data_IF_979903527710
#
_entry.id   IF_979903527710
#
_cell.length_a   1.000
_cell.length_b   1.000
_cell.length_c   1.000
_cell.angle_alpha   90.00
_cell.angle_beta   90.00
_cell.angle_gamma   90.00
#
_symmetry.space_group_name_H-M   'P 1'
#
loop_
_entity.id
_entity.type
_entity.pdbx_description
1 polymer ?
#
# COMPACT_ATOMS: atom_id res chain seq x y z
N UNK A 1 28.05 -19.56 -27.73
CA UNK A 1 28.82 -17.86 -27.79
C UNK A 1 27.38 -17.18 -27.42
N UNK A 2 28.30 -16.10 -26.77
CA UNK A 2 26.63 -15.20 -26.41
C UNK A 2 27.09 -13.87 -27.76
N UNK A 3 25.67 -13.62 -28.29
CA UNK A 3 25.44 -12.44 -28.67
C UNK A 3 26.01 -11.25 -29.17
N UNK A 4 26.65 -10.66 -29.78
CA UNK A 4 26.75 -9.01 -29.35
C UNK A 4 25.89 -8.11 -29.13
N UNK A 5 26.28 -7.13 -28.35
CA UNK A 5 24.98 -6.49 -27.73
C UNK A 5 24.19 -5.69 -29.07
N UNK A 6 24.90 -5.37 -30.36
CA UNK A 6 24.48 -4.92 -31.64
C UNK A 6 23.19 -6.18 -32.17
N UNK A 7 24.27 -7.41 -32.06
CA UNK A 7 23.21 -8.46 -32.54
C UNK A 7 21.77 -8.82 -31.63
N UNK A 8 22.28 -8.42 -30.24
CA UNK A 8 21.16 -8.46 -29.54
C UNK A 8 19.74 -7.84 -29.67
N UNK A 9 20.14 -6.59 -30.13
CA UNK A 9 19.21 -5.40 -30.41
C UNK A 9 18.50 -5.62 -31.62
N UNK A 10 19.35 -5.58 -32.35
CA UNK A 10 18.76 -6.42 -33.91
C UNK A 10 17.72 -7.26 -33.55
N UNK A 11 18.10 -8.53 -32.93
CA UNK A 11 16.71 -9.73 -32.39
C UNK A 11 15.45 -9.26 -31.89
N UNK A 12 16.00 -7.84 -30.84
CA UNK A 12 14.72 -7.44 -29.74
C UNK A 12 13.98 -7.09 -30.93
N UNK A 13 14.13 -5.94 -31.96
CA UNK A 13 13.79 -5.26 -33.16
C UNK A 13 12.73 -6.23 -34.09
N UNK A 14 13.67 -7.14 -34.53
CA UNK A 14 13.02 -8.26 -35.25
C UNK A 14 11.64 -9.07 -34.65
N UNK A 15 11.99 -8.75 -33.20
CA UNK A 15 10.67 -9.21 -32.30
C UNK A 15 9.34 -8.03 -32.40
N UNK A 16 9.90 -7.40 -32.86
CA UNK A 16 8.50 -5.69 -32.57
C UNK A 16 8.79 -5.39 -31.50
N UNK A 17 9.67 -5.77 -30.76
CA UNK A 17 9.92 -5.50 -29.19
C UNK A 17 10.57 -3.69 -28.82
N UNK A 18 10.88 -2.96 -27.98
CA UNK A 18 11.70 -2.36 -27.45
C UNK A 18 12.91 -2.98 -26.54
N UNK A 19 13.59 -2.36 -26.62
CA UNK A 19 14.62 -3.22 -25.44
C UNK A 19 14.12 -3.31 -24.27
N UNK A 20 13.39 -2.10 -23.50
CA UNK A 20 13.13 -1.95 -22.18
C UNK A 20 12.17 -3.25 -22.10
N UNK A 21 11.46 -3.11 -22.95
CA UNK A 21 10.37 -4.51 -23.06
C UNK A 21 10.94 -5.89 -23.15
N UNK A 22 12.12 -6.08 -23.86
CA UNK A 22 12.65 -7.44 -24.05
C UNK A 22 13.15 -7.90 -22.71
N UNK A 23 13.79 -6.74 -21.86
CA UNK A 23 14.22 -7.38 -20.45
C UNK A 23 13.98 -6.95 -19.25
N UNK A 24 11.97 -6.50 -19.42
CA UNK A 24 11.37 -6.38 -18.25
C UNK A 24 11.06 -8.16 -18.55
N UNK A 25 10.49 -8.77 -17.36
CA UNK A 25 10.20 -10.00 -17.62
C UNK A 25 8.90 -10.61 -18.42
N UNK A 26 9.39 -11.60 -19.00
CA UNK A 26 8.25 -11.95 -19.96
C UNK A 26 7.11 -12.22 -19.60
N UNK A 27 6.98 -12.60 -18.51
CA UNK A 27 5.48 -12.74 -17.66
C UNK A 27 4.59 -10.98 -17.78
N UNK A 28 3.48 -11.08 -18.68
CA UNK A 28 2.50 -10.50 -18.68
C UNK A 28 2.63 -9.63 -16.71
N UNK A 29 2.64 -8.21 -16.71
CA UNK A 29 2.40 -7.47 -15.50
C UNK A 29 0.91 -8.10 -14.77
N UNK A 30 0.93 -8.38 -13.74
CA UNK A 30 -0.43 -9.20 -12.74
C UNK A 30 -1.53 -7.67 -12.68
N UNK A 31 -2.38 -7.16 -13.13
CA UNK A 31 -3.30 -5.92 -13.06
C UNK A 31 -4.24 -5.97 -11.87
N UNK A 32 -4.50 -7.60 -12.20
CA UNK A 32 -5.73 -7.81 -11.63
C UNK A 32 -5.43 -8.90 -9.53
N UNK A 33 -5.98 -8.46 -8.71
CA UNK A 33 -5.31 -8.88 -7.21
C UNK A 33 -6.61 -9.77 -6.75
N UNK A 34 -6.33 -10.39 -6.25
CA UNK A 34 -7.97 -11.42 -5.55
C UNK A 34 -7.15 -11.34 -3.95
N UNK A 35 -8.45 -11.65 -3.19
CA UNK A 35 -8.42 -12.33 -1.89
C UNK A 35 -7.19 -13.38 -1.67
N UNK A 36 -7.20 -14.15 -2.58
CA UNK A 36 -5.99 -14.99 -2.11
C UNK A 36 -4.28 -15.04 -2.82
N UNK A 37 -4.09 -13.49 -3.53
CA UNK A 37 -3.27 -13.19 -3.94
C UNK A 37 -2.30 -11.95 -2.39
N UNK A 38 -3.75 -11.70 -1.94
CA UNK A 38 -3.15 -10.40 -0.34
C UNK A 38 -1.72 -11.61 0.62
N UNK A 39 -1.20 -10.43 1.35
CA UNK A 39 -0.54 -10.70 2.43
C UNK A 39 -0.66 -10.55 3.23
N UNK A 40 -1.02 -11.14 4.41
CA UNK A 40 -1.66 -10.54 6.02
C UNK A 40 -0.85 -10.49 6.51
N UNK A 41 -1.06 -9.49 7.78
CA UNK A 41 -0.11 -9.71 8.94
C UNK A 41 -1.25 -9.38 9.97
N UNK A 42 -1.57 -10.48 10.93
CA UNK A 42 -2.24 -10.07 12.37
C UNK A 42 -0.90 -9.59 13.62
N UNK A 43 -1.50 -8.83 14.22
CA UNK A 43 -1.12 -8.21 14.87
C UNK A 43 -1.62 -7.99 16.25
N UNK A 44 -1.84 -8.75 17.19
CA UNK A 44 -2.57 -9.57 18.18
C UNK A 44 -2.43 -8.32 19.36
N UNK A 45 -1.29 -7.70 19.97
CA UNK A 45 -1.16 -6.69 20.85
C UNK A 45 -1.40 -5.66 20.61
N UNK A 46 -2.00 -4.60 18.97
CA UNK A 46 -2.36 -3.75 18.74
C UNK A 46 -3.72 -4.43 17.75
N UNK A 47 -4.30 -5.67 18.17
CA UNK A 47 -5.63 -6.24 18.02
C UNK A 47 -6.10 -4.93 16.27
N UNK A 48 -4.95 -5.90 15.29
CA UNK A 48 -5.39 -5.51 13.72
C UNK A 48 -5.00 -6.25 12.92
N UNK A 49 -5.28 -6.01 11.78
CA UNK A 49 -4.95 -5.89 10.87
C UNK A 49 -4.68 -5.85 9.46
N UNK A 50 -3.24 -6.09 9.09
CA UNK A 50 -2.83 -5.09 7.59
C UNK A 50 -2.52 -6.16 6.53
N UNK A 51 -3.97 -5.85 5.39
CA UNK A 51 -3.65 -6.88 4.43
C UNK A 51 -2.94 -6.03 3.01
N UNK A 52 -1.91 -6.68 2.54
CA UNK A 52 -1.47 -6.35 1.23
C UNK A 52 -2.20 -6.41 0.17
N UNK A 53 -2.95 -5.69 -0.47
CA UNK A 53 -4.06 -5.93 -1.25
C UNK A 53 -2.95 -5.50 -3.13
N UNK A 54 -1.95 -4.75 -2.84
CA UNK A 54 -0.47 -5.18 -3.91
C UNK A 54 0.58 -5.77 -3.46
N UNK A 55 -0.04 -6.86 -3.64
CA UNK A 55 1.83 -7.76 -2.81
C UNK A 55 3.34 -6.92 -2.93
N UNK A 56 3.16 -6.44 -4.53
CA UNK A 56 4.63 -6.49 -4.70
C UNK A 56 4.63 -4.73 -4.64
N UNK A 57 4.17 -4.22 -3.75
CA UNK A 57 4.12 -2.63 -4.03
C UNK A 57 5.40 -2.08 -3.56
N UNK A 58 6.17 -2.56 -3.01
CA UNK A 58 7.19 -2.00 -2.90
C UNK A 58 8.39 -1.52 -4.04
N UNK A 59 8.53 -2.11 -5.08
CA UNK A 59 8.70 -2.04 -6.43
C UNK A 59 7.77 -1.04 -7.14
N UNK A 60 6.93 -0.24 -6.77
CA UNK A 60 5.69 0.12 -7.26
C UNK A 60 5.87 1.69 -7.20
N UNK A 61 5.05 2.84 -7.32
CA UNK A 61 5.50 3.97 -6.53
C UNK A 61 4.33 4.28 -5.64
N UNK A 62 3.61 3.70 -5.73
CA UNK A 62 2.45 3.39 -4.33
C UNK A 62 2.21 2.33 -3.34
N UNK A 63 1.94 2.40 -2.14
CA UNK A 63 1.44 0.74 -1.11
C UNK A 63 0.19 1.17 -0.63
N UNK A 64 -0.83 0.29 -1.20
CA UNK A 64 -2.11 0.18 -1.29
C UNK A 64 -2.17 -0.93 0.15
N UNK A 65 -3.03 -0.47 0.90
CA UNK A 65 -3.09 -1.53 2.15
C UNK A 65 -4.34 -1.56 2.64
N UNK A 66 -5.28 -2.70 3.15
CA UNK A 66 -6.68 -2.72 3.78
C UNK A 66 -6.07 -3.11 5.47
N UNK A 67 -6.38 -2.37 5.94
CA UNK A 67 -6.24 -1.99 7.43
C UNK A 67 -7.49 -2.19 7.94
N UNK A 68 -7.77 -2.96 8.96
CA UNK A 68 -8.75 -4.21 9.65
C UNK A 68 -8.41 -3.30 11.70
N UNK A 69 -9.30 -2.69 12.13
CA UNK A 69 -9.09 -2.26 13.84
C UNK A 69 -10.14 -3.16 13.86
N UNK A 70 -9.65 -3.71 15.23
CA UNK A 70 -11.02 -4.23 16.03
C UNK A 70 -11.33 -3.29 17.20
N UNK A 71 -12.05 -3.12 17.74
CA UNK A 71 -12.65 -2.39 19.47
C UNK A 71 -11.43 -2.04 20.03
N UNK A 72 -10.62 -1.20 20.47
CA UNK A 72 -9.80 -0.60 20.88
C UNK A 72 -7.97 -0.73 20.24
N UNK A 73 -8.33 -1.46 18.79
CA UNK A 73 -6.98 -1.53 18.06
C UNK A 73 -6.51 -0.24 17.31
N UNK A 74 -5.08 -0.45 17.34
CA UNK A 74 -4.32 0.60 16.56
C UNK A 74 -3.80 0.00 15.13
N UNK A 75 -3.17 1.13 14.28
CA UNK A 75 -2.26 0.67 13.46
C UNK A 75 -1.15 1.00 14.28
N UNK A 76 0.48 0.82 13.53
CA UNK A 76 1.86 0.99 14.43
C UNK A 76 1.51 2.42 14.44
N UNK A 77 2.79 3.12 14.91
CA UNK A 77 2.66 4.97 15.29
C UNK A 77 3.89 4.75 14.22
N UNK A 78 3.98 5.71 13.09
CA UNK A 78 4.57 5.87 12.08
C UNK A 78 5.34 7.31 12.65
N UNK A 79 6.74 7.32 12.32
CA UNK A 79 8.15 8.57 12.66
C UNK A 79 7.64 9.02 11.81
N UNK A 80 7.83 10.17 11.49
CA UNK A 80 8.09 11.31 10.20
C UNK A 80 8.39 10.87 8.80
N UNK A 81 8.14 10.99 7.28
CA UNK A 81 8.51 10.11 6.62
C UNK A 81 8.20 11.34 5.84
N UNK A 82 9.12 10.90 4.55
CA UNK A 82 8.51 11.87 2.80
C UNK A 82 7.76 11.17 2.27
N UNK A 83 6.43 11.35 2.54
CA UNK A 83 5.60 10.46 1.60
C UNK A 83 4.22 10.73 1.35
N UNK A 84 4.08 11.20 0.97
CA UNK A 84 2.06 11.28 0.89
C UNK A 84 1.18 10.11 0.84
N UNK A 85 0.24 10.53 2.11
CA UNK A 85 -0.90 9.58 2.34
C UNK A 85 -1.79 9.67 2.70
N UNK A 86 -2.65 8.30 1.64
CA UNK A 86 -4.10 8.47 1.09
C UNK A 86 -5.17 7.90 2.13
N UNK A 87 -6.27 7.82 2.45
CA UNK A 87 -7.42 6.78 3.23
C UNK A 87 -8.57 7.24 2.99
N UNK A 88 -8.86 5.95 2.71
CA UNK A 88 -10.76 6.01 2.72
C UNK A 88 -11.34 4.87 3.67
N UNK A 89 -12.08 5.57 4.45
CA UNK A 89 -12.68 4.16 5.72
C UNK A 89 -14.18 3.64 4.88
N UNK A 90 -14.12 2.33 5.07
CA UNK A 90 -14.88 1.47 4.15
C UNK A 90 -15.94 1.32 5.03
N UNK A 91 -15.86 1.27 6.60
CA UNK A 91 -16.44 0.48 7.68
C UNK A 91 -15.96 0.86 9.13
N UNK A 92 -17.22 1.81 9.70
CA UNK A 92 -16.74 1.91 10.91
C UNK A 92 -16.51 3.49 10.95
N UNK A 93 -15.44 3.95 12.23
CA UNK A 93 -15.10 4.98 12.48
C UNK A 93 -14.03 5.02 13.40
N UNK A 94 -12.86 5.93 12.52
CA UNK A 94 -11.38 5.46 12.68
C UNK A 94 -11.02 7.43 13.38
N UNK A 95 -9.74 7.07 14.41
CA UNK A 95 -9.60 8.12 14.61
C UNK A 95 -7.79 8.27 14.23
N UNK A 96 -7.70 9.09 13.48
CA UNK A 96 -6.16 9.72 12.83
C UNK A 96 -5.58 11.06 13.73
N UNK A 97 -4.36 10.21 14.05
CA UNK A 97 -3.85 11.12 14.72
C UNK A 97 -2.50 11.48 14.03
N UNK A 98 -2.38 12.65 14.01
CA UNK A 98 -1.94 13.42 12.95
C UNK A 98 -0.61 14.56 14.07
N UNK A 99 0.42 14.41 14.16
CA UNK A 99 1.18 15.84 14.70
C UNK A 99 0.46 15.90 15.93
N UNK A 100 -0.29 15.10 17.03
CA UNK A 100 -0.89 15.71 18.20
C UNK A 100 -2.28 15.40 18.13
N UNK A 101 -2.54 16.09 16.64
CA UNK A 101 -4.50 16.11 16.59
C UNK A 101 -4.99 14.77 16.35
N UNK A 102 -6.23 14.76 16.82
CA UNK A 102 -7.00 13.76 16.92
C UNK A 102 -8.00 14.38 15.59
N UNK A 103 -8.47 13.90 14.68
CA UNK A 103 -9.22 13.65 13.38
C UNK A 103 -10.18 12.29 13.42
N UNK A 104 -11.38 12.35 13.56
CA UNK A 104 -12.51 11.44 13.50
C UNK A 104 -12.76 11.42 11.83
N UNK A 105 -12.58 10.09 11.55
CA UNK A 105 -12.95 9.80 10.26
C UNK A 105 -14.37 8.17 10.08
N UNK A 106 -15.22 8.64 9.67
CA UNK A 106 -16.11 7.92 9.91
C UNK A 106 -16.70 7.60 8.24
N UNK A 107 -16.91 6.17 7.55
CA UNK A 107 -17.41 5.34 6.77
C UNK A 107 -17.98 6.10 5.67
N UNK A 108 -17.18 6.10 4.49
CA UNK A 108 -17.24 6.84 3.23
C UNK A 108 -16.73 8.30 3.11
N UNK A 109 -15.86 8.95 4.24
CA UNK A 109 -14.98 9.66 4.63
C UNK A 109 -13.52 9.33 4.34
N UNK A 110 -12.72 10.43 3.71
CA UNK A 110 -11.46 10.16 3.34
C UNK A 110 -10.32 11.04 3.99
N UNK A 111 -8.95 10.87 3.88
CA UNK A 111 -7.97 12.10 4.47
C UNK A 111 -6.90 12.08 3.53
N UNK A 112 -5.89 13.17 3.84
CA UNK A 112 -4.93 13.15 2.82
C UNK A 112 -3.93 14.15 3.55
N UNK A 113 -2.78 13.74 3.94
CA UNK A 113 -1.37 14.25 4.51
C UNK A 113 -0.36 13.99 4.07
N UNK A 114 0.74 15.07 3.81
CA UNK A 114 2.01 14.73 3.83
C UNK A 114 2.77 14.58 4.87
N UNK A 115 3.38 13.16 5.30
CA UNK A 115 3.90 12.41 6.39
C UNK A 115 4.50 13.35 7.10
N UNK A 116 4.84 14.40 7.09
CA UNK A 116 5.67 14.95 7.67
C UNK A 116 6.02 15.14 9.40
N UNK A 117 4.84 14.43 10.08
CA UNK A 117 4.74 14.50 11.92
C UNK A 117 4.43 12.72 11.75
N UNK A 118 5.02 12.77 13.46
CA UNK A 118 4.34 11.27 13.49
C UNK A 118 2.68 11.08 13.50
N UNK A 119 2.36 9.65 13.12
CA UNK A 119 1.05 9.28 13.03
C UNK A 119 0.96 8.02 13.24
N UNK A 120 -0.94 8.01 13.77
CA UNK A 120 -0.69 6.75 13.55
C UNK A 120 -2.81 6.58 13.60
N UNK A 121 -3.51 4.96 13.32
CA UNK A 121 -4.75 5.43 12.97
C UNK A 121 -5.46 4.57 14.28
N UNK A 122 -6.18 4.66 15.07
CA UNK A 122 -6.96 4.14 16.34
C UNK A 122 -8.81 3.85 16.18
N UNK A 123 -9.18 2.55 16.65
CA UNK A 123 -10.28 2.32 17.02
C UNK A 123 -11.00 2.51 18.14
N UNK A 124 -11.64 3.45 18.24
CA UNK A 124 -12.21 3.71 19.78
C UNK A 124 -13.18 3.14 20.25
N UNK A 125 -14.15 2.88 18.67
CA UNK A 125 -15.54 2.34 18.83
C UNK A 125 -15.44 1.18 19.56
N UNK A 126 -16.62 0.76 19.80
CA UNK A 126 -17.11 -0.67 20.11
C UNK A 126 -17.43 -1.49 18.94
N UNK A 127 -17.43 -1.40 17.47
CA UNK A 127 -17.48 -1.72 16.24
C UNK A 127 -15.92 -1.76 15.71
N UNK A 128 -15.93 -2.62 15.09
CA UNK A 128 -14.59 -3.26 13.75
C UNK A 128 -14.75 -1.75 12.81
N UNK A 129 -13.54 -1.49 12.79
CA UNK A 129 -13.02 -0.41 11.39
C UNK A 129 -12.38 -0.76 10.39
N UNK A 130 -13.01 -0.31 9.19
CA UNK A 130 -12.20 -0.93 8.30
C UNK A 130 -11.56 0.26 6.95
N UNK A 131 -10.34 0.34 6.81
CA UNK A 131 -10.19 1.43 5.46
C UNK A 131 -9.19 0.98 4.71
N UNK A 132 -8.92 1.50 3.14
CA UNK A 132 -7.89 1.15 2.52
C UNK A 132 -7.01 2.57 2.94
N UNK A 133 -5.87 2.52 2.59
CA UNK A 133 -5.04 3.67 3.23
C UNK A 133 -3.61 2.99 1.93
N UNK A 134 -3.26 4.29 1.49
CA UNK A 134 -2.16 4.38 0.23
C UNK A 134 -1.04 5.24 0.67
N UNK A 135 0.06 4.74 0.94
CA UNK A 135 1.16 5.35 1.01
C UNK A 135 2.05 5.67 -0.85
N UNK A 136 2.43 6.72 -0.52
CA UNK A 136 3.90 7.03 -2.11
C UNK A 136 4.63 7.77 -1.66
N UNK A 137 5.90 7.31 -1.35
CA UNK A 137 6.53 5.95 -1.71
C UNK A 137 6.06 5.16 -1.08
N UNK A 138 5.94 3.71 -1.10
CA UNK A 138 5.49 2.82 0.07
C UNK A 138 6.27 3.01 1.40
N UNK A 139 5.81 2.86 3.02
CA UNK A 139 6.12 2.77 3.62
C UNK A 139 5.57 1.78 4.39
N UNK A 140 4.54 0.94 4.67
CA UNK A 140 4.31 0.27 5.27
C UNK A 140 5.06 -0.86 5.59
#
# INVERSE_FOLDING_TARGET
>A
NSPSVGTLLDIIQCLGMTPAEFFTDSEPEQIVYKANDYFEKIDEEKNSKVEWIIPNAQTRSMEPVRLTLHPGGSSEIYLPQECEEFGYVIKGTVKLCYGGKVHTVKAGESFYFKAGKKHFIENKSSKDAMLIWVSNPPSF
#
